data_IF_497137092987
#
_entry.id   IF_497137092987
#
_cell.length_a   1.000
_cell.length_b   1.000
_cell.length_c   1.000
_cell.angle_alpha   90.00
_cell.angle_beta   90.00
_cell.angle_gamma   90.00
#
_symmetry.space_group_name_H-M   'P 1'
#
loop_
_entity.id
_entity.type
_entity.pdbx_description
1 polymer ?
#
# COMPACT_ATOMS: atom_id res chain seq x y z
N UNK A 1 -6.95 -14.77 6.95
CA UNK A 1 -6.88 -14.72 8.34
C UNK A 1 -8.12 -15.64 8.80
N UNK A 2 -7.88 -16.34 10.08
CA UNK A 2 -8.28 -16.84 10.84
C UNK A 2 -8.73 -17.02 12.20
N UNK A 3 -9.91 -16.59 13.05
CA UNK A 3 -9.85 -16.03 14.61
C UNK A 3 -9.98 -17.47 14.92
N UNK A 4 -9.13 -17.60 15.94
CA UNK A 4 -9.13 -18.84 17.17
C UNK A 4 -9.25 -18.49 18.32
N UNK A 5 -9.37 -19.42 19.63
CA UNK A 5 -9.43 -19.02 20.79
C UNK A 5 -8.35 -20.12 21.16
N UNK A 6 -7.86 -19.50 22.37
CA UNK A 6 -6.38 -20.36 22.67
C UNK A 6 -6.96 -20.94 24.32
N UNK A 7 -6.23 -22.12 24.84
CA UNK A 7 -7.08 -22.85 26.08
C UNK A 7 -7.31 -21.80 26.99
N UNK A 8 -6.37 -20.36 27.13
CA UNK A 8 -6.89 -19.45 27.85
C UNK A 8 -8.13 -18.47 27.76
N UNK A 9 -8.78 -18.99 27.22
CA UNK A 9 -9.99 -18.01 26.27
C UNK A 9 -9.72 -17.18 25.19
N UNK A 10 -8.41 -16.77 25.54
CA UNK A 10 -7.57 -15.39 24.88
C UNK A 10 -7.89 -15.66 23.35
N UNK A 11 -8.18 -14.79 22.10
CA UNK A 11 -8.23 -14.61 20.41
C UNK A 11 -7.24 -14.49 20.33
N UNK A 12 -6.78 -15.01 19.32
CA UNK A 12 -5.83 -14.93 18.68
C UNK A 12 -5.87 -14.99 16.99
N UNK A 13 -5.15 -14.54 16.01
CA UNK A 13 -5.31 -14.34 14.49
C UNK A 13 -4.56 -15.70 13.79
N UNK A 14 -4.87 -16.32 12.88
CA UNK A 14 -3.95 -17.20 11.87
C UNK A 14 -3.92 -16.80 10.49
N UNK A 15 -3.01 -16.13 10.26
CA UNK A 15 -2.73 -15.65 8.83
C UNK A 15 -1.90 -17.42 8.25
N UNK A 16 -3.00 -17.97 6.88
CA UNK A 16 -2.83 -19.27 6.60
C UNK A 16 -1.69 -18.69 5.08
N UNK A 17 -1.63 -17.69 5.07
CA UNK A 17 -1.03 -17.13 3.81
C UNK A 17 0.95 -17.39 4.10
N UNK A 18 0.99 -16.08 5.23
CA UNK A 18 2.52 -15.51 5.40
C UNK A 18 2.60 -16.68 6.96
N UNK A 19 1.56 -17.84 6.99
CA UNK A 19 2.67 -18.63 7.70
C UNK A 19 2.66 -18.04 9.64
N UNK A 20 1.69 -16.90 9.69
CA UNK A 20 2.18 -16.49 11.05
C UNK A 20 0.81 -16.69 11.92
N UNK A 21 1.44 -15.86 13.48
CA UNK A 21 -0.18 -15.80 14.16
C UNK A 21 0.13 -14.47 14.98
N UNK A 22 -1.06 -13.91 15.05
CA UNK A 22 -0.81 -12.66 16.19
C UNK A 22 -2.22 -12.32 17.23
N UNK A 23 -1.96 -11.69 17.74
CA UNK A 23 -3.16 -11.27 18.90
C UNK A 23 -3.83 -10.37 18.73
N UNK A 24 -3.89 -9.39 17.61
CA UNK A 24 -4.34 -8.52 17.14
C UNK A 24 -4.87 -8.56 16.00
N UNK A 25 -6.33 -8.34 15.65
CA UNK A 25 -6.72 -8.09 14.67
C UNK A 25 -6.14 -7.74 13.44
N UNK A 26 -5.90 -8.16 12.60
CA UNK A 26 -5.29 -7.52 11.21
C UNK A 26 -6.39 -6.39 10.77
N UNK A 27 -5.77 -5.30 10.31
CA UNK A 27 -6.90 -4.57 9.54
C UNK A 27 -7.50 -4.87 8.44
N UNK A 28 -8.45 -4.77 7.82
CA UNK A 28 -8.92 -4.85 6.13
C UNK A 28 -7.70 -4.11 5.50
N UNK A 29 -7.60 -4.51 4.11
CA UNK A 29 -6.78 -3.72 2.91
C UNK A 29 -7.79 -2.18 2.38
N UNK A 30 -7.09 -1.43 2.06
CA UNK A 30 -8.26 -0.78 1.49
C UNK A 30 -8.54 -0.95 0.39
N UNK A 31 -10.08 -0.55 0.27
CA UNK A 31 -10.57 -0.56 -1.37
C UNK A 31 -9.91 -0.68 -2.50
N UNK A 32 -9.95 -1.55 -3.02
CA UNK A 32 -9.41 -2.03 -4.53
C UNK A 32 -8.04 -2.61 -4.77
N UNK A 33 -7.53 -2.84 -2.82
CA UNK A 33 -6.35 -3.43 -2.91
C UNK A 33 -6.25 -4.98 -3.36
N UNK A 34 -5.57 -5.84 -3.10
CA UNK A 34 -5.98 -7.44 -2.53
C UNK A 34 -4.30 -7.70 -2.40
N UNK A 35 -3.99 -9.06 -1.60
CA UNK A 35 -2.81 -9.28 -1.70
C UNK A 35 -2.69 -10.38 -2.27
N UNK A 36 -1.76 -11.35 -2.98
CA UNK A 36 -1.44 -12.32 -3.81
C UNK A 36 0.13 -13.08 -2.98
N UNK A 37 0.10 -14.09 -3.77
CA UNK A 37 1.57 -14.66 -3.56
C UNK A 37 2.06 -14.79 -5.38
N UNK A 38 3.55 -14.68 -5.50
CA UNK A 38 4.18 -15.02 -6.19
C UNK A 38 4.62 -16.31 -6.58
N UNK A 39 5.33 -16.82 -7.82
CA UNK A 39 5.50 -18.12 -8.07
C UNK A 39 6.69 -17.90 -7.13
N UNK A 40 7.91 -17.47 -5.96
CA UNK A 40 8.59 -17.70 -5.63
C UNK A 40 8.05 -17.88 -3.82
N UNK A 41 6.62 -17.76 -3.85
CA UNK A 41 5.99 -17.61 -2.30
C UNK A 41 5.97 -16.03 -1.56
N UNK A 42 6.92 -15.77 -2.77
CA UNK A 42 6.36 -14.06 -1.83
C UNK A 42 5.15 -12.86 -2.21
N UNK A 43 4.52 -12.65 -0.40
CA UNK A 43 3.26 -11.87 -0.79
C UNK A 43 4.14 -10.56 -1.47
N UNK A 44 2.76 -10.20 -2.38
CA UNK A 44 3.04 -8.87 -2.52
C UNK A 44 0.79 -8.08 -3.03
N UNK A 45 1.07 -7.44 -2.85
CA UNK A 45 -0.33 -6.24 -3.23
C UNK A 45 -0.48 -5.68 -4.66
N UNK A 46 -1.82 -6.13 -4.96
CA UNK A 46 -2.02 -5.66 -6.09
C UNK A 46 -3.00 -4.11 -5.98
N UNK A 47 -3.08 -2.85 -6.38
CA UNK A 47 -4.05 -1.91 -6.75
C UNK A 47 -4.79 -2.69 -7.78
N UNK A 48 -6.08 -2.51 -8.14
CA UNK A 48 -7.16 -2.56 -8.98
C UNK A 48 -7.45 -1.62 -10.05
N UNK A 49 -7.48 -0.83 -9.16
CA UNK A 49 -7.94 0.90 -9.27
C UNK A 49 -6.78 1.05 -10.21
N UNK A 50 -5.40 1.68 -9.72
CA UNK A 50 -4.29 1.79 -10.85
C UNK A 50 -3.20 0.73 -11.37
N UNK A 51 -3.81 -0.09 -11.11
CA UNK A 51 -3.29 -1.56 -12.14
C UNK A 51 -1.90 -1.02 -11.50
N UNK A 52 -1.26 -0.83 -10.26
CA UNK A 52 0.19 -1.01 -9.56
C UNK A 52 -0.08 -2.09 -8.50
N UNK A 53 1.70 -2.36 -8.32
CA UNK A 53 1.95 -3.33 -7.44
C UNK A 53 3.01 -2.91 -6.54
N UNK A 54 2.83 -3.16 -5.00
CA UNK A 54 3.96 -3.52 -3.86
C UNK A 54 4.40 -4.43 -3.05
N UNK A 55 5.14 -4.50 -2.53
CA UNK A 55 6.03 -5.22 -1.27
C UNK A 55 5.23 -4.90 -0.36
N UNK A 56 4.95 -3.54 -0.24
CA UNK A 56 4.56 -2.83 1.45
C UNK A 56 2.62 -3.17 1.04
N UNK A 57 2.53 -3.19 2.49
CA UNK A 57 1.45 -3.70 2.66
C UNK A 57 0.82 -2.62 2.85
N UNK A 58 -0.34 -1.73 2.16
CA UNK A 58 -1.30 -0.92 1.67
C UNK A 58 -2.20 -0.70 3.43
N UNK A 59 -2.00 0.47 3.91
CA UNK A 59 -2.77 1.12 4.84
C UNK A 59 -3.22 2.53 4.16
N UNK A 60 -4.58 3.01 4.92
CA UNK A 60 -5.27 3.88 4.68
C UNK A 60 -4.57 5.16 4.50
N UNK A 61 -3.13 5.31 5.66
CA UNK A 61 -2.50 6.44 5.41
C UNK A 61 -1.68 6.04 4.33
N UNK A 62 -1.18 4.93 3.90
CA UNK A 62 0.24 5.14 2.46
C UNK A 62 -0.54 5.32 0.99
N UNK A 63 -2.03 4.75 1.10
CA UNK A 63 -2.68 5.09 0.05
C UNK A 63 -3.28 6.57 -0.45
N UNK A 64 -3.42 7.39 0.91
CA UNK A 64 -3.51 8.56 1.11
C UNK A 64 -2.25 9.63 0.91
N UNK A 65 -0.94 9.09 0.77
CA UNK A 65 -0.07 9.51 1.14
C UNK A 65 0.21 9.31 -0.42
N UNK A 66 0.02 8.84 -1.61
CA UNK A 66 0.49 7.79 -2.47
C UNK A 66 -0.55 9.04 -3.60
N UNK A 67 -1.91 8.86 -2.84
CA UNK A 67 -2.61 9.96 -3.77
C UNK A 67 -2.42 11.36 -3.96
N UNK A 68 -1.98 11.78 -2.94
CA UNK A 68 -1.27 13.10 -2.64
C UNK A 68 -0.23 13.40 -3.83
N UNK A 69 0.72 12.74 -3.83
CA UNK A 69 2.40 12.29 -4.55
C UNK A 69 1.38 12.52 -5.68
N UNK A 70 0.53 11.75 -6.54
CA UNK A 70 0.47 11.54 -7.66
C UNK A 70 -0.72 12.88 -8.15
N UNK A 71 -1.29 13.62 -7.17
CA UNK A 71 -1.72 14.95 -7.72
C UNK A 71 -1.03 15.85 -7.59
N UNK A 72 0.11 16.42 -6.75
CA UNK A 72 1.47 16.97 -7.17
C UNK A 72 1.96 16.71 -8.54
N UNK A 73 2.26 15.38 -8.31
CA UNK A 73 3.13 15.20 -9.48
C UNK A 73 2.48 15.52 -11.20
N UNK A 74 1.01 15.36 -11.20
CA UNK A 74 -0.02 16.37 -12.45
C UNK A 74 -0.06 17.52 -12.32
N UNK A 75 -0.02 17.93 -11.22
CA UNK A 75 0.20 19.78 -11.38
C UNK A 75 1.35 19.82 -11.64
N UNK A 76 2.39 19.39 -11.62
CA UNK A 76 4.08 19.77 -12.13
C UNK A 76 3.96 19.17 -13.54
N UNK A 77 3.42 17.95 -13.96
CA UNK A 77 3.23 18.35 -15.03
C UNK A 77 2.57 19.35 -16.08
N UNK A 78 1.61 19.84 -15.31
CA UNK A 78 0.33 20.79 -15.60
C UNK A 78 1.65 22.43 -15.99
N UNK A 79 2.31 22.47 -14.88
CA UNK A 79 3.11 23.63 -14.96
C UNK A 79 4.20 23.61 -15.77
N UNK A 80 4.77 23.03 -16.54
CA UNK A 80 5.86 21.98 -17.16
C UNK A 80 6.31 23.49 -18.41
N UNK A 81 5.25 23.99 -19.00
CA UNK A 81 5.33 25.37 -19.64
C UNK A 81 5.78 26.50 -18.98
N UNK A 82 5.62 26.80 -17.46
CA UNK A 82 6.64 27.48 -16.94
C UNK A 82 7.40 27.41 -16.25
N UNK A 83 7.52 25.93 -15.70
CA UNK A 83 9.36 25.63 -15.46
C UNK A 83 9.94 25.88 -16.97
N UNK A 84 9.43 25.91 -17.99
CA UNK A 84 10.55 25.90 -19.32
C UNK A 84 10.92 27.42 -19.31
N UNK A 85 10.32 28.15 -18.55
CA UNK A 85 10.45 30.09 -18.64
C UNK A 85 11.37 30.21 -17.51
N UNK A 86 12.38 29.89 -16.79
CA UNK A 86 12.67 29.92 -15.62
C UNK A 86 14.44 29.70 -15.82
N UNK A 87 15.06 30.56 -15.71
CA UNK A 87 16.17 31.38 -16.44
C UNK A 87 17.26 31.43 -14.73
N UNK A 88 18.65 30.82 -14.99
CA UNK A 88 19.45 30.96 -13.80
C UNK A 88 20.08 31.77 -14.15
N UNK A 89 20.44 33.04 -13.64
CA UNK A 89 21.50 34.08 -14.01
C UNK A 89 23.00 33.50 -14.11
N UNK A 90 24.26 33.43 -14.55
CA UNK A 90 25.33 32.99 -14.14
C UNK A 90 26.56 34.02 -13.59
N UNK A 91 26.77 33.83 -12.51
CA UNK A 91 28.19 34.46 -11.69
C UNK A 91 29.32 34.48 -12.55
#
# INVERSE_FOLDING_TARGET
WEQRIDPSGRVYYVDHVEKRTTWERPEPLPPGWERRVDQMGRVYYVDHITRTTTWQRPTMETVRNYEQWQHQRNQLQGAMQQFNQRFIFGV
#
